data_IF_371815093388
#
_entry.id   IF_371815093388
#
_cell.length_a   1.000
_cell.length_b   1.000
_cell.length_c   1.000
_cell.angle_alpha   90.00
_cell.angle_beta   90.00
_cell.angle_gamma   90.00
#
_symmetry.space_group_name_H-M   'P 1'
#
loop_
_entity.id
_entity.type
_entity.pdbx_description
1 polymer ?
#
# COMPACT_ATOMS: atom_id res chain seq x y z
N UNK A 1 20.17 1.78 1.29
CA UNK A 1 19.53 3.31 1.54
C UNK A 1 19.37 3.65 2.76
N UNK A 2 19.67 5.36 2.49
CA UNK A 2 19.82 5.93 4.10
C UNK A 2 18.30 7.09 4.36
N UNK A 3 18.15 7.28 5.10
CA UNK A 3 16.32 7.82 5.90
C UNK A 3 16.98 9.01 7.11
N UNK A 4 16.21 9.99 6.78
CA UNK A 4 16.80 10.71 8.22
C UNK A 4 15.43 10.88 8.74
N UNK A 5 15.31 11.32 9.91
CA UNK A 5 14.49 11.68 10.62
C UNK A 5 14.38 13.17 11.21
N UNK A 6 13.63 13.91 11.09
CA UNK A 6 13.39 15.42 11.70
C UNK A 6 11.99 15.62 12.22
N UNK A 7 12.30 16.12 13.68
CA UNK A 7 11.45 16.31 14.58
C UNK A 7 10.10 17.31 13.86
N UNK A 8 9.12 16.71 14.36
CA UNK A 8 7.50 17.94 13.75
C UNK A 8 7.55 19.37 14.95
N UNK A 9 7.28 20.11 14.61
CA UNK A 9 7.27 21.22 15.34
C UNK A 9 6.72 21.61 16.91
N UNK A 10 5.23 20.69 16.47
CA UNK A 10 4.33 20.99 17.60
C UNK A 10 3.63 18.95 17.84
N UNK A 11 4.74 18.25 17.25
CA UNK A 11 4.52 16.88 18.48
C UNK A 11 4.20 17.02 19.98
N UNK A 12 2.90 17.38 20.26
CA UNK A 12 2.98 17.28 21.61
C UNK A 12 3.98 16.62 22.92
N UNK A 13 3.88 16.43 23.83
CA UNK A 13 4.77 15.81 25.25
C UNK A 13 3.88 14.82 24.85
N UNK A 14 4.27 13.53 25.26
CA UNK A 14 3.95 12.36 25.34
C UNK A 14 4.70 11.70 26.39
N UNK A 15 4.79 11.83 27.49
CA UNK A 15 5.08 11.20 28.46
C UNK A 15 5.07 9.74 28.19
N UNK A 16 5.82 8.93 28.10
CA UNK A 16 5.69 7.09 28.01
C UNK A 16 6.69 6.24 28.17
N UNK A 17 7.70 6.41 29.24
CA UNK A 17 9.09 5.87 29.26
C UNK A 17 9.81 5.73 28.58
N UNK A 18 9.74 5.47 26.83
CA UNK A 18 10.19 5.03 25.71
C UNK A 18 9.99 6.12 24.60
N UNK A 19 10.63 7.39 25.00
CA UNK A 19 11.06 8.37 23.54
C UNK A 19 12.61 7.89 23.50
N UNK A 20 12.58 7.34 22.43
CA UNK A 20 13.51 6.49 21.83
C UNK A 20 14.52 7.87 21.74
N UNK A 21 14.29 8.84 21.48
CA UNK A 21 15.38 10.43 21.13
C UNK A 21 16.03 10.57 22.38
N UNK A 22 15.02 10.62 23.53
CA UNK A 22 15.67 11.30 24.81
C UNK A 22 16.22 9.42 25.37
N UNK A 23 16.22 9.02 25.21
CA UNK A 23 17.13 7.82 25.59
C UNK A 23 18.13 7.92 24.85
N UNK A 24 18.91 7.87 23.61
CA UNK A 24 19.55 8.12 22.98
C UNK A 24 20.68 8.96 22.80
N UNK A 25 20.38 10.16 23.64
CA UNK A 25 21.77 11.25 23.75
C UNK A 25 22.99 10.53 24.62
N UNK A 26 22.74 9.54 24.90
CA UNK A 26 23.92 8.61 25.98
C UNK A 26 24.77 7.66 25.13
N UNK A 27 24.27 6.84 24.26
CA UNK A 27 24.54 5.54 24.04
C UNK A 27 24.84 5.37 22.21
N UNK A 28 26.21 5.22 22.13
CA UNK A 28 26.85 5.14 20.61
C UNK A 28 26.21 4.30 19.61
N UNK A 29 25.49 2.96 20.18
CA UNK A 29 24.58 2.16 19.54
C UNK A 29 23.70 1.46 20.52
N UNK A 30 22.49 0.77 19.87
CA UNK A 30 21.51 0.26 20.87
C UNK A 30 20.97 -0.78 19.64
N UNK A 31 20.81 -2.16 19.76
CA UNK A 31 20.28 -3.03 19.24
C UNK A 31 18.96 -3.26 19.41
N UNK A 32 17.99 -3.61 19.38
CA UNK A 32 16.68 -3.82 19.90
C UNK A 32 15.82 -5.00 18.99
N UNK A 33 15.21 -6.00 20.20
CA UNK A 33 14.10 -7.31 19.41
C UNK A 33 13.21 -6.78 18.25
N UNK A 34 13.09 -7.49 17.47
CA UNK A 34 12.08 -7.80 16.10
C UNK A 34 11.09 -6.84 17.07
N UNK A 35 10.53 -7.39 17.64
CA UNK A 35 9.00 -6.91 18.24
C UNK A 35 8.88 -5.45 18.55
N UNK A 36 9.77 -4.84 18.88
CA UNK A 36 9.54 -3.58 19.29
C UNK A 36 9.98 -2.41 18.04
N UNK A 37 9.98 -2.92 16.67
CA UNK A 37 10.54 -1.84 15.86
C UNK A 37 9.24 -1.14 15.23
N UNK A 38 8.53 -1.99 15.36
CA UNK A 38 6.61 -2.12 15.17
C UNK A 38 6.14 -0.61 15.84
N UNK A 39 6.44 -0.64 17.02
CA UNK A 39 6.21 0.78 18.11
C UNK A 39 6.91 1.71 18.17
N UNK A 40 8.19 1.29 17.36
CA UNK A 40 9.27 2.73 17.20
C UNK A 40 8.94 3.48 16.18
N UNK A 41 8.41 2.40 14.68
CA UNK A 41 8.35 3.14 13.85
C UNK A 41 6.91 3.99 14.02
N UNK A 42 6.11 2.97 14.33
CA UNK A 42 4.55 3.85 14.63
C UNK A 42 4.67 5.21 15.27
N UNK A 43 5.68 5.15 16.62
CA UNK A 43 5.74 6.68 17.44
C UNK A 43 6.83 7.13 16.83
N UNK A 44 7.87 6.91 15.70
CA UNK A 44 8.27 8.12 14.94
C UNK A 44 7.87 8.81 13.66
N UNK A 45 7.07 7.91 13.36
CA UNK A 45 6.00 8.54 12.06
C UNK A 45 5.01 9.73 12.77
N UNK A 46 4.35 9.69 14.16
CA UNK A 46 3.84 10.41 14.97
C UNK A 46 4.36 11.65 15.22
N UNK A 47 5.75 11.51 15.32
CA UNK A 47 6.57 12.94 16.00
C UNK A 47 7.68 13.38 14.64
N UNK A 48 8.02 12.41 14.03
CA UNK A 48 8.92 12.81 13.07
C UNK A 48 8.74 12.69 11.78
N UNK A 49 8.76 13.35 10.82
CA UNK A 49 9.67 13.57 9.15
C UNK A 49 10.36 12.37 8.97
N UNK A 50 10.07 11.67 8.39
CA UNK A 50 11.18 10.59 7.39
C UNK A 50 11.16 10.47 6.32
N UNK A 51 12.33 11.61 5.85
CA UNK A 51 13.30 11.74 4.52
C UNK A 51 13.90 10.79 3.89
N UNK A 52 14.19 10.12 2.68
CA UNK A 52 14.72 9.14 1.95
C UNK A 52 15.86 9.89 1.39
N UNK A 53 17.36 9.49 1.85
CA UNK A 53 18.62 10.50 1.18
C UNK A 53 19.35 9.10 0.46
N UNK A 54 19.27 9.71 -0.71
CA UNK A 54 20.16 8.84 -2.05
C UNK A 54 21.39 9.00 -1.55
N UNK A 55 22.40 8.36 -1.28
CA UNK A 55 23.60 8.28 -1.28
C UNK A 55 24.37 8.83 -2.36
N UNK A 56 24.79 10.45 -2.30
CA UNK A 56 24.85 11.51 -2.89
C UNK A 56 24.27 11.55 -4.52
N UNK A 57 23.79 12.83 -3.95
CA UNK A 57 23.29 13.31 -5.67
C UNK A 57 22.16 13.78 -5.72
N UNK A 58 20.89 13.96 -4.98
CA UNK A 58 19.53 14.42 -5.39
C UNK A 58 18.71 13.44 -4.28
N UNK A 59 17.75 14.39 -3.41
CA UNK A 59 16.70 13.99 -2.91
C UNK A 59 15.38 14.32 -3.38
N UNK A 60 14.80 13.50 -3.55
CA UNK A 60 12.89 13.47 -3.94
C UNK A 60 12.91 12.94 -2.45
N UNK A 61 11.19 13.76 -1.93
CA UNK A 61 11.17 13.61 -1.05
C UNK A 61 9.20 12.83 -0.94
N UNK A 62 9.60 11.58 -0.83
CA UNK A 62 8.07 11.56 -0.46
C UNK A 62 7.51 10.66 0.46
N UNK A 63 6.37 11.06 1.10
CA UNK A 63 5.85 11.00 2.83
C UNK A 63 5.08 9.22 2.33
N UNK A 64 5.31 8.54 3.47
CA UNK A 64 5.11 7.32 4.05
C UNK A 64 4.23 7.14 5.85
N UNK A 65 3.19 6.72 5.70
CA UNK A 65 2.45 6.10 6.45
C UNK A 65 2.76 4.62 6.50
N UNK A 66 3.55 4.20 8.03
CA UNK A 66 3.50 3.19 7.71
C UNK A 66 2.77 1.96 8.58
N UNK A 67 1.38 1.65 8.51
CA UNK A 67 0.35 0.69 9.09
C UNK A 67 0.82 -0.82 8.16
N UNK A 68 2.31 -1.46 9.32
CA UNK A 68 1.91 -2.86 9.29
C UNK A 68 3.05 -3.21 10.52
N UNK A 69 2.52 -4.43 11.05
CA UNK A 69 3.05 -5.23 12.43
C UNK A 69 3.74 -6.13 12.44
N UNK A 70 4.43 -6.37 11.16
CA UNK A 70 5.37 -7.31 11.22
C UNK A 70 6.64 -7.65 10.02
N UNK A 71 7.89 -7.72 10.62
CA UNK A 71 9.13 -7.42 10.11
C UNK A 71 10.18 -8.40 10.21
N UNK A 72 10.95 -9.12 9.36
CA UNK A 72 12.11 -9.85 10.04
C UNK A 72 13.22 -9.46 8.74
N UNK A 73 14.56 -8.97 9.38
CA UNK A 73 15.49 -8.38 8.96
C UNK A 73 16.30 -8.86 9.83
N UNK A 74 17.95 -9.27 9.97
CA UNK A 74 19.28 -9.17 10.98
C UNK A 74 19.82 -8.40 10.70
N UNK A 75 20.04 -7.35 9.91
CA UNK A 75 20.97 -6.65 9.91
C UNK A 75 20.90 -4.79 10.17
N UNK A 76 19.96 -4.38 10.28
CA UNK A 76 18.88 -2.99 10.62
C UNK A 76 20.38 -2.07 11.09
N UNK A 77 20.72 -1.68 10.62
CA UNK A 77 21.87 -0.22 11.48
C UNK A 77 20.89 1.39 11.45
N UNK A 78 21.24 1.55 12.80
CA UNK A 78 20.62 2.93 12.96
C UNK A 78 21.83 3.76 13.57
N UNK A 79 22.30 4.77 12.99
CA UNK A 79 23.20 5.74 13.17
C UNK A 79 22.65 7.10 13.73
N UNK A 80 23.05 7.89 14.83
CA UNK A 80 22.41 9.00 15.35
C UNK A 80 23.35 9.89 14.80
N UNK A 81 23.41 11.23 14.38
CA UNK A 81 23.90 12.00 13.54
C UNK A 81 23.48 13.59 14.25
N UNK A 82 24.29 13.68 15.33
CA UNK A 82 24.47 14.32 16.90
C UNK A 82 24.56 16.10 16.14
N UNK A 83 25.25 16.16 14.75
CA UNK A 83 25.27 17.59 14.15
C UNK A 83 23.76 18.39 13.98
N UNK A 84 23.52 16.95 12.78
CA UNK A 84 21.99 17.80 12.24
C UNK A 84 20.77 17.33 13.50
N UNK A 85 21.33 16.53 14.53
CA UNK A 85 19.72 16.51 15.37
C UNK A 85 18.76 15.13 14.82
N UNK A 86 19.70 14.43 13.85
CA UNK A 86 18.90 13.48 13.09
C UNK A 86 19.20 11.52 13.13
N UNK A 87 18.38 10.89 12.75
CA UNK A 87 18.55 9.93 13.04
C UNK A 87 18.44 8.93 11.97
N UNK A 88 19.35 8.38 11.18
CA UNK A 88 20.14 7.58 9.82
C UNK A 88 19.56 6.33 10.08
N UNK A 89 18.57 5.55 9.63
CA UNK A 89 18.15 4.15 9.11
C UNK A 89 18.54 4.13 8.13
N UNK A 90 19.72 2.59 7.91
CA UNK A 90 20.59 2.26 7.31
C UNK A 90 19.63 0.68 6.61
N UNK A 91 19.03 0.74 5.49
CA UNK A 91 18.52 -0.85 5.25
C UNK A 91 19.44 -1.03 3.91
N UNK A 92 19.93 -2.09 4.18
CA UNK A 92 20.88 -2.68 3.18
C UNK A 92 20.52 -2.90 2.21
N UNK A 93 19.30 -3.52 1.77
CA UNK A 93 18.08 -4.00 0.83
C UNK A 93 17.20 -2.82 0.31
N UNK A 94 16.60 -1.51 1.26
CA UNK A 94 16.09 -0.90 0.94
C UNK A 94 14.49 -1.29 1.54
N UNK A 95 13.51 -0.68 1.33
CA UNK A 95 12.35 -0.33 1.84
C UNK A 95 11.51 -1.83 1.36
N UNK A 96 10.95 -2.57 1.83
CA UNK A 96 10.24 -4.16 1.78
C UNK A 96 8.89 -3.51 0.57
N UNK A 97 8.76 -4.56 -0.46
CA UNK A 97 8.08 -3.94 -1.44
C UNK A 97 6.64 -3.54 -0.97
N UNK A 98 6.03 -3.84 -0.13
CA UNK A 98 4.79 -3.49 0.96
C UNK A 98 5.03 -1.81 1.32
N UNK A 99 6.31 -1.58 1.48
CA UNK A 99 6.29 -0.33 2.57
C UNK A 99 6.48 0.55 1.26
N UNK A 100 7.19 0.42 0.13
CA UNK A 100 7.26 1.45 -0.82
C UNK A 100 6.31 2.18 -1.68
N UNK A 101 6.70 3.28 -2.01
CA UNK A 101 5.44 3.52 -3.48
C UNK A 101 4.90 2.52 -4.58
N UNK A 102 4.70 2.88 -4.94
CA UNK A 102 4.62 2.20 -6.43
C UNK A 102 4.74 3.18 -7.21
N UNK A 103 5.35 2.87 -8.88
CA UNK A 103 5.48 3.71 -9.79
C UNK A 103 4.69 5.07 -10.42
N UNK A 104 3.28 4.52 -10.02
CA UNK A 104 2.44 5.40 -10.30
C UNK A 104 1.25 6.05 -9.15
N UNK A 105 1.46 7.24 -9.26
CA UNK A 105 1.40 8.29 -8.12
C UNK A 105 -0.76 7.63 -8.05
N UNK A 106 -1.62 7.37 -9.34
CA UNK A 106 -2.98 7.66 -9.07
C UNK A 106 -2.90 6.33 -8.33
N UNK A 107 -2.33 5.14 -8.92
CA UNK A 107 -2.31 4.05 -8.29
C UNK A 107 -2.10 4.06 -6.26
N UNK A 108 -0.82 4.76 -6.06
CA UNK A 108 -0.49 5.31 -4.67
C UNK A 108 -1.73 5.73 -4.24
N UNK A 109 -2.29 6.87 -4.64
CA UNK A 109 -3.70 7.20 -4.18
C UNK A 109 -5.16 6.35 -4.11
N UNK A 110 -5.37 5.31 -4.73
CA UNK A 110 -5.90 4.44 -4.99
C UNK A 110 -5.76 3.49 -4.01
N UNK A 111 -4.40 3.13 -3.43
CA UNK A 111 -4.29 2.21 -2.70
C UNK A 111 -4.73 2.59 -0.99
N UNK A 112 -4.63 4.04 -0.90
CA UNK A 112 -4.96 4.97 0.42
C UNK A 112 -6.67 4.66 0.63
N UNK A 113 -7.32 4.15 -0.54
CA UNK A 113 -9.03 3.95 -0.02
C UNK A 113 -9.24 2.56 -0.29
N UNK A 114 -8.42 1.89 -0.28
CA UNK A 114 -8.37 0.25 0.23
C UNK A 114 -8.81 0.23 1.68
N UNK A 115 -9.26 -1.13 2.39
CA UNK A 115 -9.01 -1.21 3.53
C UNK A 115 -7.93 -1.88 4.04
N UNK A 116 -7.12 -1.06 4.87
CA UNK A 116 -6.05 -1.10 5.75
C UNK A 116 -5.51 -2.18 5.26
N UNK A 117 -6.25 -3.17 5.59
CA UNK A 117 -5.41 -5.21 5.55
C UNK A 117 -5.02 -5.42 3.85
N UNK A 118 -5.99 -4.53 3.34
CA UNK A 118 -5.21 -4.64 1.61
C UNK A 118 -4.41 -3.55 0.70
N UNK A 119 -4.10 -2.39 1.87
CA UNK A 119 -3.21 -1.58 1.30
C UNK A 119 -1.59 -2.16 0.85
N UNK A 120 -1.12 -2.47 2.07
CA UNK A 120 0.09 -3.74 1.65
C UNK A 120 0.29 -4.11 0.94
N UNK A 121 -0.89 -6.04 0.48
CA UNK A 121 -0.86 -6.53 -0.60
C UNK A 121 -1.07 -5.65 -1.42
N UNK A 122 -1.52 -4.65 -2.23
CA UNK A 122 -1.75 -4.17 -2.99
C UNK A 122 -0.82 -3.57 -3.82
N UNK A 123 0.17 -2.50 -2.82
CA UNK A 123 1.85 -2.04 -2.79
C UNK A 123 3.06 -3.44 -3.22
N UNK A 124 2.34 -4.44 -2.71
CA UNK A 124 3.55 -5.44 -2.67
C UNK A 124 3.73 -6.03 -4.21
N UNK A 125 1.78 -6.18 -4.51
CA UNK A 125 1.61 -6.80 -5.78
C UNK A 125 2.14 -6.31 -7.05
N UNK A 126 1.77 -4.57 -7.10
CA UNK A 126 2.39 -3.55 -8.28
C UNK A 126 3.58 -3.92 -8.06
N UNK A 127 4.32 -3.65 -6.87
CA UNK A 127 6.16 -3.57 -7.10
C UNK A 127 6.42 -4.90 -7.52
N UNK A 128 5.65 -6.23 -6.93
CA UNK A 128 6.44 -7.34 -7.29
C UNK A 128 6.72 -7.81 -8.82
N UNK A 129 5.26 -7.25 -9.50
CA UNK A 129 5.22 -7.60 -11.01
C UNK A 129 6.19 -6.67 -11.76
N UNK A 130 6.09 -5.15 -11.32
CA UNK A 130 7.21 -4.51 -12.10
C UNK A 130 8.79 -4.73 -11.95
N UNK A 131 9.37 -5.21 -10.90
CA UNK A 131 9.99 -5.40 -10.51
C UNK A 131 10.87 -6.87 -11.36
N UNK A 132 9.85 -7.98 -10.82
CA UNK A 132 10.32 -9.14 -11.47
C UNK A 132 9.82 -9.48 -12.91
N UNK A 133 8.58 -8.65 -13.14
CA UNK A 133 8.41 -8.86 -15.36
C UNK A 133 8.47 -8.00 -15.52
N UNK A 134 9.15 -6.77 -15.32
CA UNK A 134 9.10 -4.86 -16.12
C UNK A 134 7.44 -5.25 -16.11
N UNK A 135 6.53 -5.27 -15.67
CA UNK A 135 5.56 -4.28 -16.08
C UNK A 135 4.87 -3.67 -14.92
N UNK A 136 4.75 -2.16 -16.08
CA UNK A 136 3.69 -1.55 -15.10
C UNK A 136 2.31 -1.52 -15.09
N UNK A 137 1.83 -1.60 -13.84
CA UNK A 137 0.23 -1.97 -13.20
C UNK A 137 -0.23 -0.94 -12.61
N UNK A 138 -1.36 -0.14 -13.31
CA UNK A 138 -2.04 0.73 -12.43
C UNK A 138 -3.55 0.03 -12.11
N UNK A 139 -3.76 0.40 -10.89
CA UNK A 139 -4.87 0.46 -10.11
C UNK A 139 -5.66 1.55 -10.65
N UNK A 140 -6.81 1.08 -11.49
CA UNK A 140 -7.67 2.02 -12.24
C UNK A 140 -8.85 2.25 -11.46
N UNK A 141 -9.64 1.07 -10.06
CA UNK A 141 -10.34 1.58 -9.46
C UNK A 141 -10.22 0.50 -8.28
N UNK A 142 -10.59 1.08 -7.22
CA UNK A 142 -10.64 0.40 -5.97
C UNK A 142 -11.74 0.89 -5.08
N UNK A 143 -11.81 1.59 -4.09
CA UNK A 143 -13.42 2.15 -3.56
C UNK A 143 -14.53 2.61 -4.16
N UNK A 144 -15.21 2.13 -4.40
CA UNK A 144 -16.72 2.56 -5.14
C UNK A 144 -17.54 3.01 -4.40
N UNK A 145 -18.32 4.48 -4.16
CA UNK A 145 -19.69 4.33 -3.46
C UNK A 145 -20.54 3.90 -4.12
N UNK A 146 -21.73 3.77 -3.91
CA UNK A 146 -22.50 3.01 -3.86
C UNK A 146 -23.48 3.50 -5.26
N UNK A 147 -23.56 4.97 -5.11
CA UNK A 147 -23.67 5.84 -6.24
C UNK A 147 -22.96 5.88 -7.92
N UNK A 148 -21.55 5.49 -7.74
CA UNK A 148 -20.64 5.03 -8.83
C UNK A 148 -21.55 4.27 -9.05
N UNK A 149 -21.10 2.50 -8.13
CA UNK A 149 -21.60 1.50 -8.26
C UNK A 149 -23.21 1.09 -9.60
N UNK A 150 -24.13 2.43 -8.48
CA UNK A 150 -25.56 2.35 -9.30
C UNK A 150 -25.04 3.07 -10.56
N UNK A 151 -24.45 4.18 -11.17
CA UNK A 151 -24.08 4.23 -12.28
C UNK A 151 -23.71 3.35 -13.34
N UNK A 152 -22.83 2.66 -13.17
CA UNK A 152 -21.83 1.51 -13.93
C UNK A 152 -22.82 0.15 -13.48
N UNK A 153 -24.05 0.07 -13.06
CA UNK A 153 -24.86 -1.11 -13.45
C UNK A 153 -25.82 -0.74 -14.19
N UNK A 154 -26.31 1.22 -14.70
CA UNK A 154 -27.37 1.59 -15.48
C UNK A 154 -26.83 1.68 -16.44
N UNK A 155 -25.58 1.59 -17.15
CA UNK A 155 -24.88 1.46 -17.73
C UNK A 155 -25.25 0.29 -18.77
N UNK A 156 -25.43 0.87 -20.12
CA UNK A 156 -26.09 -0.87 -21.13
C UNK A 156 -27.29 -1.22 -20.62
N UNK A 157 -27.77 -0.70 -19.23
CA UNK A 157 -29.44 -1.00 -19.49
C UNK A 157 -30.17 0.19 -19.24
N UNK A 158 -29.78 1.12 -18.65
CA UNK A 158 -30.73 2.78 -18.35
C UNK A 158 -30.23 4.09 -19.16
N UNK A 159 -28.89 3.85 -19.06
CA UNK A 159 -28.08 4.88 -19.63
C UNK A 159 -27.28 4.10 -21.23
N UNK A 160 -26.83 5.12 -21.74
CA UNK A 160 -25.94 4.24 -23.34
C UNK A 160 -24.57 3.76 -22.42
N UNK A 161 -24.11 2.43 -23.21
CA UNK A 161 -22.80 2.05 -22.96
C UNK A 161 -22.68 0.24 -22.72
N UNK A 162 -21.74 -0.06 -22.91
CA UNK A 162 -21.28 -1.35 -22.59
C UNK A 162 -22.10 -1.83 -21.54
N UNK A 163 -22.66 -2.96 -20.68
CA UNK A 163 -22.92 -3.29 -19.44
C UNK A 163 -21.28 -3.73 -18.81
N UNK A 164 -21.08 -3.03 -18.49
CA UNK A 164 -19.32 -3.42 -17.47
C UNK A 164 -19.93 -3.84 -16.05
N UNK A 165 -20.90 -4.20 -15.09
CA UNK A 165 -20.55 -4.78 -13.91
C UNK A 165 -22.47 -5.55 -13.83
N UNK A 166 -22.78 -6.51 -13.40
CA UNK A 166 -23.82 -7.59 -12.75
C UNK A 166 -24.15 -7.11 -11.61
N UNK A 167 -23.61 -5.88 -10.98
CA UNK A 167 -23.60 -5.49 -9.34
C UNK A 167 -24.13 -4.08 -9.39
N UNK A 168 -25.50 -4.08 -8.75
CA UNK A 168 -25.45 -3.18 -8.12
C UNK A 168 -25.31 -2.86 -6.96
N UNK A 169 -25.38 -1.19 -6.28
CA UNK A 169 -24.61 -0.29 -5.10
C UNK A 169 -25.05 -0.85 -4.17
N UNK A 170 -23.98 -1.45 -3.56
CA UNK A 170 -23.97 -2.50 -2.27
C UNK A 170 -23.77 -3.96 -2.29
N UNK A 171 -23.48 -4.33 -3.44
CA UNK A 171 -23.56 -5.41 -3.90
C UNK A 171 -22.41 -6.14 -4.82
N UNK A 172 -20.99 -5.03 -4.27
CA UNK A 172 -19.74 -5.22 -5.00
C UNK A 172 -18.87 -5.22 -4.09
N UNK A 173 -17.64 -5.92 -3.97
CA UNK A 173 -16.56 -5.89 -3.01
C UNK A 173 -15.61 -4.50 -3.28
N UNK A 174 -16.03 -3.57 -4.36
CA UNK A 174 -15.52 -2.12 -4.13
C UNK A 174 -16.70 -1.56 -3.03
N UNK A 175 -17.96 -1.45 -3.11
CA UNK A 175 -18.48 -0.73 -2.21
C UNK A 175 -18.04 -0.89 -0.56
N UNK A 176 -16.74 -1.75 -0.49
CA UNK A 176 -16.35 -1.88 1.02
C UNK A 176 -14.94 -2.22 1.29
N UNK A 177 -14.11 -1.67 -0.21
CA UNK A 177 -12.60 -1.15 -0.22
C UNK A 177 -12.01 -2.66 -0.51
N UNK A 178 -12.36 -3.43 -0.59
CA UNK A 178 -12.30 -5.00 -0.49
C UNK A 178 -11.84 -5.59 -1.70
N UNK A 179 -11.81 -4.38 -2.94
CA UNK A 179 -11.35 -4.98 -4.41
C UNK A 179 -10.79 -3.82 -5.17
N UNK A 180 -10.20 -3.79 -6.22
CA UNK A 180 -9.06 -2.99 -6.99
C UNK A 180 -9.56 -4.31 -8.16
N UNK A 181 -9.69 -2.58 -9.48
CA UNK A 181 -9.46 -3.20 -10.88
C UNK A 181 -7.66 -2.67 -11.31
N UNK A 182 -6.98 -3.89 -11.63
CA UNK A 182 -5.88 -3.67 -12.16
C UNK A 182 -5.40 -3.51 -13.99
N UNK A 183 -4.86 -2.74 -14.66
CA UNK A 183 -4.62 -2.89 -15.96
C UNK A 183 -3.08 -3.04 -16.23
N UNK A 184 -2.55 -3.29 -16.92
CA UNK A 184 -1.29 -2.80 -17.47
C UNK A 184 -0.91 -1.08 -18.05
N UNK A 185 0.51 -0.67 -17.89
CA UNK A 185 0.01 0.65 -18.73
C UNK A 185 1.61 0.36 -19.36
N UNK A 186 1.43 0.66 -20.89
CA UNK A 186 2.38 0.93 -21.77
C UNK A 186 2.85 2.06 -22.37
N UNK A 187 3.49 3.00 -22.50
CA UNK A 187 4.27 4.40 -22.80
C UNK A 187 2.90 5.24 -22.15
N UNK A 188 2.30 5.17 -21.01
CA UNK A 188 1.77 6.06 -20.64
C UNK A 188 0.39 5.63 -20.77
N UNK A 189 0.00 4.22 -21.82
CA UNK A 189 -1.20 4.24 -22.10
C UNK A 189 -1.92 2.84 -21.49
N UNK A 190 -3.21 2.57 -21.36
CA UNK A 190 -3.65 1.48 -20.39
C UNK A 190 -4.03 1.03 -21.47
N UNK A 191 -3.55 -0.68 -21.66
CA UNK A 191 -3.81 -1.83 -22.46
C UNK A 191 -5.22 -2.31 -21.49
N UNK A 192 -6.23 -2.56 -22.25
CA UNK A 192 -6.90 -3.23 -21.76
C UNK A 192 -7.09 -4.53 -22.49
N UNK A 193 -6.45 -5.49 -21.83
CA UNK A 193 -6.02 -6.63 -22.34
C UNK A 193 -6.17 -7.53 -21.19
N UNK A 194 -6.29 -8.98 -21.18
CA UNK A 194 -6.53 -9.90 -19.83
C UNK A 194 -4.89 -10.15 -19.54
N UNK A 195 -4.81 -10.01 -18.27
CA UNK A 195 -3.26 -9.83 -17.72
C UNK A 195 -2.80 -11.28 -18.02
N UNK A 196 -1.42 -10.98 -18.30
CA UNK A 196 -0.44 -12.28 -17.81
C UNK A 196 -0.92 -13.06 -16.97
N UNK A 197 -0.88 -14.55 -17.00
CA UNK A 197 -0.74 -15.59 -16.26
C UNK A 197 0.05 -15.16 -15.03
N UNK A 198 1.39 -15.31 -15.42
CA UNK A 198 2.47 -14.66 -13.79
C UNK A 198 2.07 -13.59 -13.23
N UNK A 199 1.40 -12.59 -13.86
CA UNK A 199 0.73 -11.06 -13.23
C UNK A 199 0.12 -11.98 -12.13
N UNK A 200 -1.08 -12.69 -12.91
CA UNK A 200 -2.13 -13.02 -12.13
C UNK A 200 -1.68 -13.70 -10.94
N UNK A 201 -0.56 -15.06 -11.05
CA UNK A 201 -0.42 -15.42 -10.40
C UNK A 201 0.62 -14.91 -9.16
N UNK A 202 0.69 -13.49 -9.06
CA UNK A 202 1.69 -12.94 -8.24
C UNK A 202 0.39 -12.77 -6.90
N UNK A 203 -0.41 -11.80 -7.82
CA UNK A 203 -1.38 -11.83 -7.26
C UNK A 203 -2.47 -12.81 -6.13
N UNK A 204 -2.53 -13.85 -6.86
CA UNK A 204 -2.76 -14.94 -6.45
C UNK A 204 -2.22 -15.88 -5.06
N UNK A 205 -0.84 -15.57 -5.22
CA UNK A 205 0.32 -15.89 -4.07
C UNK A 205 0.25 -15.25 -2.78
N UNK A 206 -0.13 -13.52 -3.33
CA UNK A 206 -0.69 -12.67 -2.35
C UNK A 206 -1.97 -12.71 -1.72
N UNK A 207 -2.35 -14.05 -2.07
CA UNK A 207 -3.90 -13.71 -1.73
C UNK A 207 -4.93 -13.68 -2.18
N UNK A 208 -4.92 -12.65 -3.16
CA UNK A 208 -6.16 -12.01 -4.06
C UNK A 208 -6.50 -13.35 -4.71
N UNK A 209 -7.97 -13.07 -4.76
CA UNK A 209 -9.18 -13.41 -5.52
C UNK A 209 -8.68 -12.66 -6.95
N UNK A 210 -8.94 -13.54 -8.15
CA UNK A 210 -8.97 -12.85 -9.15
C UNK A 210 -10.11 -13.14 -10.13
N UNK A 211 -10.66 -12.08 -10.65
CA UNK A 211 -11.85 -12.11 -11.35
C UNK A 211 -11.99 -12.77 -12.86
N UNK A 212 -11.08 -13.29 -13.12
CA UNK A 212 -10.80 -13.92 -14.33
C UNK A 212 -11.16 -15.38 -13.95
N UNK A 213 -11.07 -15.99 -12.98
CA UNK A 213 -11.36 -17.27 -13.02
C UNK A 213 -12.96 -17.54 -12.59
N UNK A 214 -13.43 -16.50 -11.82
CA UNK A 214 -14.83 -17.30 -11.86
C UNK A 214 -15.75 -17.67 -13.12
N UNK A 215 -16.36 -18.75 -12.85
CA UNK A 215 -17.40 -19.01 -13.56
C UNK A 215 -18.01 -18.74 -14.68
N UNK A 216 -18.64 -17.91 -13.80
CA UNK A 216 -19.95 -16.42 -14.14
C UNK A 216 -19.22 -15.61 -15.31
N UNK A 217 -20.04 -14.21 -15.15
CA UNK A 217 -19.38 -13.14 -15.75
C UNK A 217 -18.24 -12.64 -15.18
N UNK A 218 -16.67 -13.23 -16.20
CA UNK A 218 -15.78 -13.01 -15.57
C UNK A 218 -15.19 -11.38 -15.87
N UNK A 219 -14.46 -10.97 -15.01
CA UNK A 219 -14.22 -9.54 -14.71
C UNK A 219 -12.35 -9.52 -14.57
N UNK A 220 -11.97 -9.68 -15.73
CA UNK A 220 -10.69 -9.76 -15.65
C UNK A 220 -9.52 -8.79 -15.13
N UNK A 221 -9.54 -7.51 -15.26
CA UNK A 221 -9.21 -6.47 -14.55
C UNK A 221 -9.10 -6.32 -12.87
N UNK A 222 -10.33 -7.85 -12.47
CA UNK A 222 -10.38 -7.52 -11.01
C UNK A 222 -9.83 -8.66 -10.00
N UNK A 223 -9.61 -7.71 -8.96
CA UNK A 223 -8.92 -8.38 -7.61
C UNK A 223 -9.60 -8.22 -6.40
N UNK A 224 -9.56 -9.10 -5.86
CA UNK A 224 -10.38 -8.85 -4.12
C UNK A 224 -9.61 -9.81 -2.92
N UNK A 225 -10.27 -9.04 -1.98
CA UNK A 225 -9.62 -10.03 -0.77
C UNK A 225 -11.28 -9.94 0.22
N UNK A 226 -12.01 -11.36 0.26
CA UNK A 226 -13.19 -10.67 1.08
C UNK A 226 -12.71 -11.07 2.62
N UNK A 227 -11.78 -11.76 2.91
CA UNK A 227 -11.68 -12.21 4.53
C UNK A 227 -12.75 -13.06 5.01
N UNK A 228 -13.10 -14.04 4.22
CA UNK A 228 -14.44 -15.12 5.01
C UNK A 228 -15.87 -13.92 4.83
N UNK A 229 -15.74 -12.67 4.40
CA UNK A 229 -17.32 -12.06 4.14
C UNK A 229 -17.75 -11.95 2.81
N UNK A 230 -19.34 -12.33 2.83
CA UNK A 230 -19.75 -12.67 1.86
C UNK A 230 -20.79 -10.99 1.88
N UNK A 231 -20.75 -10.62 0.71
CA UNK A 231 -21.32 -9.30 0.42
C UNK A 231 -22.63 -8.95 1.45
N UNK A 232 -23.23 -10.09 1.80
CA UNK A 232 -24.51 -10.13 2.49
C UNK A 232 -24.07 -9.81 4.29
N UNK A 233 -22.96 -10.20 4.85
CA UNK A 233 -22.54 -9.70 6.29
C UNK A 233 -21.96 -8.41 5.77
N UNK A 234 -20.89 -7.97 5.02
CA UNK A 234 -20.90 -6.64 5.01
C UNK A 234 -21.91 -5.70 4.66
N UNK A 235 -23.20 -5.83 4.38
CA UNK A 235 -24.50 -5.23 4.45
C UNK A 235 -25.01 -5.06 5.48
N UNK A 236 -24.89 -5.93 6.87
CA UNK A 236 -25.45 -5.82 7.81
C UNK A 236 -24.33 -5.54 8.70
N UNK A 237 -23.46 -5.27 8.61
CA UNK A 237 -21.74 -4.49 9.44
C UNK A 237 -22.24 -3.09 9.05
N UNK A 238 -22.92 -2.53 8.50
CA UNK A 238 -23.24 -1.37 8.60
C UNK A 238 -24.96 -0.79 9.25
#
# INVERSE_FOLDING_TARGET
MEYSLKEKRNAGILFTFYDPFKSFQSFNSCSYPSSSIILIIDTIHKNYIVEKKSAKGGVDIDYYSLDSGMFWDRKRRIKFNKKANSLLLLVENGLPKHLRPTWDDATNKRILTLDKRLQNPAREFINTVEEELRIQLRIVQALRTIAEQNALYNQGRTTPGNIVTKARGGSSYHNYALAMDVVIVKEGQAIWSILPREVVKIGEDLGFEWGGNWKGFKDYPHFQMTFGKSIRDLKNEK
#
